data_IF_000510276686
#
_entry.id   IF_000510276686
#
_cell.length_a   1.000
_cell.length_b   1.000
_cell.length_c   1.000
_cell.angle_alpha   90.00
_cell.angle_beta   90.00
_cell.angle_gamma   90.00
#
_symmetry.space_group_name_H-M   'P 1'
#
loop_
_entity.id
_entity.type
_entity.pdbx_description
1 polymer ?
#
# COMPACT_ATOMS: atom_id res chain seq x y z
N UNK A 1 -4.59 83.77 -18.67
CA UNK A 1 -5.28 82.62 -18.40
C UNK A 1 -5.40 81.94 -17.32
N UNK A 2 -6.44 82.53 -16.66
CA UNK A 2 -6.81 82.13 -15.37
C UNK A 2 -7.20 80.31 -15.75
N UNK A 3 -6.96 80.18 -14.69
CA UNK A 3 -7.42 78.39 -14.83
C UNK A 3 -8.99 78.80 -13.87
N UNK A 4 -9.35 77.90 -14.66
CA UNK A 4 -11.13 77.64 -13.94
C UNK A 4 -10.82 76.98 -12.75
N UNK A 5 -11.19 77.19 -11.86
CA UNK A 5 -10.92 76.07 -10.37
C UNK A 5 -12.45 75.77 -10.10
N UNK A 6 -13.03 74.89 -10.58
CA UNK A 6 -14.06 74.56 -10.49
C UNK A 6 -13.71 73.37 -9.32
N UNK A 7 -14.24 73.50 -8.09
CA UNK A 7 -14.04 72.28 -7.28
C UNK A 7 -15.02 71.12 -7.40
N UNK A 8 -14.92 70.31 -6.71
CA UNK A 8 -15.91 68.74 -6.78
C UNK A 8 -16.96 69.20 -6.59
N UNK A 9 -17.96 68.54 -7.09
CA UNK A 9 -19.60 68.82 -6.31
C UNK A 9 -19.63 67.78 -5.07
N UNK A 10 -20.04 68.08 -3.99
CA UNK A 10 -20.35 66.87 -2.94
C UNK A 10 -21.43 65.50 -3.47
N UNK A 11 -22.42 65.94 -4.78
CA UNK A 11 -22.74 65.12 -5.37
C UNK A 11 -22.09 64.37 -6.43
N UNK A 12 -21.26 65.19 -6.97
CA UNK A 12 -20.45 64.10 -7.60
C UNK A 12 -19.18 62.93 -7.14
N UNK A 13 -18.46 63.64 -5.69
CA UNK A 13 -18.57 62.61 -4.64
C UNK A 13 -19.34 60.94 -4.13
N UNK A 14 -19.99 61.28 -3.85
CA UNK A 14 -21.15 60.80 -3.60
C UNK A 14 -20.76 59.31 -4.66
N UNK A 15 -21.27 59.89 -6.10
CA UNK A 15 -21.73 59.13 -7.26
C UNK A 15 -20.62 58.28 -7.67
N UNK A 16 -18.96 59.16 -7.50
CA UNK A 16 -18.29 58.28 -7.81
C UNK A 16 -17.97 57.48 -6.74
N UNK A 17 -18.19 57.85 -5.21
CA UNK A 17 -18.03 56.61 -4.36
C UNK A 17 -18.88 55.35 -4.45
N UNK A 18 -20.24 55.97 -4.62
CA UNK A 18 -21.33 54.78 -5.03
C UNK A 18 -20.55 54.07 -6.16
N UNK A 19 -20.49 54.44 -7.39
CA UNK A 19 -19.64 53.87 -8.42
C UNK A 19 -18.28 52.84 -8.13
N UNK A 20 -17.48 53.16 -7.34
CA UNK A 20 -16.13 52.67 -6.86
C UNK A 20 -16.84 51.37 -5.82
N UNK A 21 -17.71 51.55 -5.11
CA UNK A 21 -17.91 50.47 -3.88
C UNK A 21 -19.07 49.05 -4.99
N UNK A 22 -19.49 49.53 -6.06
CA UNK A 22 -20.07 48.32 -6.85
C UNK A 22 -19.24 47.81 -7.48
N UNK A 23 -18.14 48.59 -7.80
CA UNK A 23 -16.99 47.92 -8.70
C UNK A 23 -15.75 47.08 -7.37
N UNK A 24 -15.43 47.49 -6.33
CA UNK A 24 -14.80 47.04 -5.04
C UNK A 24 -15.59 45.75 -4.63
N UNK A 25 -16.81 45.94 -4.78
CA UNK A 25 -18.00 44.62 -4.35
C UNK A 25 -17.54 43.19 -5.50
N UNK A 26 -17.49 43.98 -7.20
CA UNK A 26 -17.27 42.76 -7.79
C UNK A 26 -16.38 42.29 -7.98
N UNK A 27 -15.29 43.10 -7.79
CA UNK A 27 -13.58 42.30 -7.65
C UNK A 27 -13.45 41.76 -6.49
N UNK A 28 -14.34 41.70 -5.47
CA UNK A 28 -14.00 41.03 -4.29
C UNK A 28 -14.56 39.64 -4.57
N UNK A 29 -15.84 39.30 -4.87
CA UNK A 29 -16.27 38.59 -5.46
C UNK A 29 -16.31 37.68 -6.51
N UNK A 30 -14.76 38.14 -7.39
CA UNK A 30 -14.48 37.48 -8.42
C UNK A 30 -13.44 36.74 -7.60
N UNK A 31 -12.67 37.26 -6.86
CA UNK A 31 -11.39 37.01 -5.76
C UNK A 31 -11.73 35.82 -5.31
N UNK A 32 -12.71 36.14 -4.43
CA UNK A 32 -13.53 34.97 -3.83
C UNK A 32 -13.72 33.28 -4.27
N UNK A 33 -14.19 33.72 -5.62
CA UNK A 33 -14.65 32.33 -6.63
C UNK A 33 -13.38 32.03 -7.07
N UNK A 34 -12.43 32.64 -7.18
CA UNK A 34 -10.98 32.34 -7.73
C UNK A 34 -10.30 31.69 -6.73
N UNK A 35 -10.63 32.45 -5.69
CA UNK A 35 -9.77 31.23 -4.52
C UNK A 35 -10.62 29.74 -4.13
N UNK A 36 -12.03 30.34 -4.36
CA UNK A 36 -12.74 28.60 -4.23
C UNK A 36 -12.16 27.68 -4.86
N UNK A 37 -11.84 28.38 -6.27
CA UNK A 37 -11.46 27.31 -7.52
C UNK A 37 -10.66 26.69 -7.30
N UNK A 38 -9.66 27.12 -7.03
CA UNK A 38 -7.44 26.88 -6.54
C UNK A 38 -7.72 25.77 -5.51
N UNK A 39 -8.78 26.23 -4.27
CA UNK A 39 -8.55 25.26 -3.15
C UNK A 39 -9.26 24.11 -3.42
N UNK A 40 -10.46 24.24 -4.55
CA UNK A 40 -11.24 23.10 -5.27
C UNK A 40 -10.03 22.18 -5.59
N UNK A 41 -9.20 22.71 -6.42
CA UNK A 41 -8.54 22.19 -7.40
C UNK A 41 -7.09 21.48 -6.62
N UNK A 42 -6.41 22.07 -5.78
CA UNK A 42 -5.57 21.74 -4.65
C UNK A 42 -5.99 20.75 -4.20
N UNK A 43 -7.57 20.64 -3.31
CA UNK A 43 -7.82 19.33 -3.10
C UNK A 43 -8.26 18.18 -3.73
N UNK A 44 -8.67 18.57 -5.01
CA UNK A 44 -8.53 17.42 -6.06
C UNK A 44 -6.88 16.47 -6.34
N UNK A 45 -6.23 17.44 -6.57
CA UNK A 45 -4.78 16.80 -6.96
C UNK A 45 -4.26 15.75 -5.82
N UNK A 46 -4.71 16.79 -4.36
CA UNK A 46 -4.29 15.38 -3.06
C UNK A 46 -5.17 14.37 -3.51
N UNK A 47 -6.25 14.46 -3.46
CA UNK A 47 -6.84 12.97 -3.33
C UNK A 47 -6.88 12.17 -4.06
N UNK A 48 -6.93 12.36 -5.95
CA UNK A 48 -6.30 11.94 -7.06
C UNK A 48 -4.24 11.22 -6.94
N UNK A 49 -3.53 11.77 -5.76
CA UNK A 49 -2.23 11.55 -5.54
C UNK A 49 -2.47 10.51 -4.49
N UNK A 50 -3.32 10.47 -3.26
CA UNK A 50 -3.41 9.82 -2.29
C UNK A 50 -3.93 8.75 -3.04
N UNK A 51 -4.71 8.54 -3.82
CA UNK A 51 -5.28 7.28 -4.52
C UNK A 51 -4.89 6.29 -4.72
N UNK A 52 -3.81 7.34 -5.86
CA UNK A 52 -2.65 6.80 -6.75
C UNK A 52 -1.59 6.09 -5.85
N UNK A 53 -0.86 6.54 -5.30
CA UNK A 53 0.00 5.84 -3.99
C UNK A 53 -0.42 4.89 -3.28
N UNK A 54 -1.81 4.61 -2.60
CA UNK A 54 -2.51 3.67 -2.08
C UNK A 54 -2.40 2.63 -3.18
N UNK A 55 -3.02 2.74 -4.63
CA UNK A 55 -3.16 1.46 -5.42
C UNK A 55 -1.62 1.15 -5.92
N UNK A 56 -0.60 1.85 -6.14
CA UNK A 56 0.65 1.54 -6.48
C UNK A 56 1.12 1.22 -5.62
N UNK A 57 1.41 1.37 -4.76
CA UNK A 57 1.80 0.73 -3.56
C UNK A 57 0.90 -0.96 -3.10
N UNK A 58 -0.13 -0.84 -2.81
CA UNK A 58 -0.96 -2.14 -2.99
C UNK A 58 -0.66 -3.03 -4.24
N UNK A 59 -0.88 -2.71 -5.17
CA UNK A 59 -0.57 -3.06 -6.39
C UNK A 59 0.86 -4.13 -6.55
N UNK A 60 1.83 -3.29 -6.08
CA UNK A 60 3.08 -3.57 -6.32
C UNK A 60 3.26 -4.93 -4.85
N UNK A 61 2.82 -4.34 -4.08
CA UNK A 61 3.08 -5.75 -2.99
C UNK A 61 2.28 -7.03 -3.43
N UNK A 62 0.73 -7.22 -3.69
CA UNK A 62 -0.09 -7.87 -3.98
C UNK A 62 0.75 -8.94 -5.15
N UNK A 63 1.31 -8.06 -5.81
CA UNK A 63 1.60 -9.07 -6.89
C UNK A 63 3.02 -10.09 -6.63
N UNK A 64 3.72 -9.73 -5.27
CA UNK A 64 4.72 -10.63 -4.19
C UNK A 64 3.82 -11.18 -3.86
N UNK A 65 2.61 -11.78 -3.94
CA UNK A 65 2.09 -12.42 -3.08
C UNK A 65 2.64 -14.03 -2.81
N UNK A 66 2.73 -14.79 -2.08
CA UNK A 66 3.74 -16.27 -2.37
C UNK A 66 5.08 -16.36 -2.34
N UNK A 67 5.82 -14.70 -2.66
CA UNK A 67 6.97 -14.75 -3.01
C UNK A 67 7.81 -15.19 -1.75
N UNK A 68 8.82 -16.51 -2.41
CA UNK A 68 9.59 -16.48 -0.93
C UNK A 68 8.99 -17.47 0.22
N UNK A 69 7.59 -17.49 -0.41
CA UNK A 69 6.49 -19.05 0.21
C UNK A 69 6.50 -20.08 -0.27
N UNK A 70 6.11 -21.07 0.52
CA UNK A 70 5.69 -22.77 -0.43
C UNK A 70 4.71 -22.68 -0.92
N UNK A 71 4.84 -22.94 -2.21
CA UNK A 71 3.53 -23.32 -3.05
C UNK A 71 2.67 -23.76 -2.79
N UNK A 72 1.39 -23.58 -2.70
CA UNK A 72 0.20 -24.34 -2.28
C UNK A 72 0.12 -24.42 -0.86
N UNK A 73 0.69 -23.83 -0.26
CA UNK A 73 0.89 -23.38 1.51
C UNK A 73 -0.03 -22.18 2.15
N UNK A 74 -1.13 -22.11 1.15
CA UNK A 74 -1.71 -20.84 1.62
C UNK A 74 -1.26 -19.67 1.85
N UNK A 75 -0.51 -19.12 0.73
CA UNK A 75 -0.16 -17.25 1.10
C UNK A 75 -0.83 -15.95 1.06
N UNK A 76 -2.29 -16.74 1.10
CA UNK A 76 -3.21 -15.33 1.22
C UNK A 76 -3.88 -16.29 2.93
N UNK A 77 -4.11 -15.40 4.07
CA UNK A 77 -4.50 -15.72 5.42
C UNK A 77 -5.59 -15.33 5.56
N UNK A 78 -6.10 -13.62 5.20
CA UNK A 78 -7.17 -13.13 5.73
C UNK A 78 -7.12 -12.59 4.04
N UNK A 79 -8.76 -12.79 3.83
CA UNK A 79 -9.35 -12.01 2.27
C UNK A 79 -10.95 -11.41 2.69
N UNK A 80 -10.97 -10.57 3.11
CA UNK A 80 -12.18 -9.54 3.27
C UNK A 80 -12.00 -8.39 2.86
N UNK A 81 -13.44 -7.80 1.95
CA UNK A 81 -13.14 -6.41 1.52
C UNK A 81 -12.28 -5.44 1.69
N UNK A 82 -12.19 -5.24 3.03
CA UNK A 82 -11.45 -4.22 3.94
C UNK A 82 -9.63 -4.54 4.57
N UNK A 83 -10.13 -5.65 4.30
CA UNK A 83 -8.60 -6.89 5.56
C UNK A 83 -8.01 -7.75 4.53
N UNK A 84 -6.96 -7.68 4.50
CA UNK A 84 -5.64 -8.69 3.57
C UNK A 84 -4.53 -8.98 4.36
N UNK A 85 -4.19 -10.13 4.28
CA UNK A 85 -2.88 -10.24 4.43
C UNK A 85 -2.73 -12.09 4.19
N UNK A 86 -1.33 -11.27 3.61
CA UNK A 86 -0.64 -12.53 2.79
C UNK A 86 1.42 -12.14 2.98
N UNK A 87 1.68 -14.06 2.53
CA UNK A 87 3.12 -13.84 2.51
C UNK A 87 3.80 -13.45 1.54
N UNK A 88 4.88 -12.86 1.63
CA UNK A 88 5.54 -12.01 0.76
C UNK A 88 6.79 -12.02 1.03
N UNK A 89 7.69 -12.32 0.27
CA UNK A 89 9.44 -11.32 0.46
C UNK A 89 9.60 -9.97 -0.29
N UNK A 90 9.05 -8.92 0.47
CA UNK A 90 9.13 -7.74 -0.06
C UNK A 90 10.67 -7.26 -0.04
N UNK A 91 11.26 -7.58 0.80
CA UNK A 91 12.90 -6.96 0.75
C UNK A 91 13.84 -7.69 -0.20
N UNK A 92 13.04 -8.52 -0.82
CA UNK A 92 13.68 -9.66 -1.77
C UNK A 92 15.09 -10.54 -1.37
N UNK A 93 15.01 -10.87 -0.20
CA UNK A 93 15.75 -11.63 0.95
C UNK A 93 15.90 -13.28 0.59
N UNK A 94 15.24 -13.27 -0.64
CA UNK A 94 15.22 -14.70 -0.99
C UNK A 94 16.45 -15.35 -1.62
N UNK A 95 16.78 -16.41 -1.08
CA UNK A 95 18.35 -16.97 -1.57
C UNK A 95 18.24 -18.34 -2.10
N UNK A 96 19.03 -19.00 -2.51
CA UNK A 96 19.47 -20.42 -3.13
C UNK A 96 20.28 -20.92 -2.32
N UNK A 97 20.25 -22.31 -1.95
CA UNK A 97 21.60 -23.21 -1.08
C UNK A 97 22.35 -23.72 -2.41
N UNK A 98 23.57 -23.66 -2.41
CA UNK A 98 24.70 -23.73 -3.36
C UNK A 98 25.86 -24.88 -3.07
N UNK A 99 25.24 -25.59 -1.53
CA UNK A 99 25.37 -27.40 -1.49
C UNK A 99 24.70 -27.40 -0.75
N UNK A 100 25.04 -29.25 -1.42
CA UNK A 100 23.38 -30.29 -0.96
C UNK A 100 23.40 -30.05 0.76
N UNK A 101 22.36 -29.91 1.23
CA UNK A 101 22.39 -29.77 2.91
C UNK A 101 21.41 -31.37 3.36
N UNK A 102 22.28 -31.96 3.92
CA UNK A 102 21.32 -33.31 4.54
C UNK A 102 20.11 -32.87 5.36
N UNK A 103 20.01 -33.83 6.04
CA UNK A 103 18.42 -33.88 7.31
C UNK A 103 19.66 -34.14 8.48
N UNK A 104 19.01 -33.10 9.24
CA UNK A 104 20.31 -33.12 10.39
C UNK A 104 21.24 -31.36 10.73
N UNK A 105 20.99 -31.04 9.57
CA UNK A 105 22.28 -30.11 9.56
C UNK A 105 21.49 -28.69 9.90
N UNK A 106 22.59 -27.83 10.78
CA UNK A 106 22.49 -26.35 11.30
C UNK A 106 22.40 -25.95 10.05
N UNK A 107 23.63 -25.95 9.54
CA UNK A 107 24.50 -25.20 8.74
C UNK A 107 23.57 -25.10 7.25
N UNK A 108 23.49 -23.94 6.40
CA UNK A 108 23.15 -23.55 5.59
C UNK A 108 24.66 -22.65 4.40
N UNK A 109 24.79 -23.43 3.31
CA UNK A 109 25.63 -22.31 2.59
C UNK A 109 24.69 -22.05 1.50
N UNK A 110 24.89 -20.94 0.99
CA UNK A 110 23.77 -19.37 0.35
C UNK A 110 24.26 -19.05 -0.17
N UNK A 111 23.88 -18.64 -1.32
CA UNK A 111 24.40 -17.74 -2.63
C UNK A 111 24.63 -16.44 -2.14
N UNK A 112 23.66 -16.01 -1.50
CA UNK A 112 23.65 -14.89 -0.14
C UNK A 112 22.52 -14.61 0.80
N UNK A 113 23.38 -14.29 2.00
CA UNK A 113 22.16 -14.05 3.11
C UNK A 113 22.17 -12.58 3.09
N UNK A 114 22.14 -11.62 2.24
CA UNK A 114 21.84 -10.53 2.42
C UNK A 114 20.29 -10.34 2.70
N UNK A 115 20.30 -9.13 3.61
CA UNK A 115 18.83 -9.51 4.33
C UNK A 115 18.11 -10.35 5.20
N UNK A 116 19.22 -11.30 5.51
CA UNK A 116 19.00 -12.32 6.36
C UNK A 116 19.44 -11.89 7.50
N UNK A 117 18.77 -11.96 8.55
CA UNK A 117 19.71 -11.90 10.14
C UNK A 117 19.11 -12.96 11.53
N UNK A 118 20.12 -13.05 12.06
CA UNK A 118 19.93 -13.48 13.13
C UNK A 118 18.06 -13.74 13.90
N UNK A 119 17.37 -14.41 14.11
CA UNK A 119 16.21 -14.30 14.83
C UNK A 119 15.01 -14.12 13.66
N UNK A 120 15.02 -13.78 12.29
CA UNK A 120 14.30 -14.49 11.06
C UNK A 120 13.96 -15.73 10.96
N UNK A 121 12.57 -15.70 10.81
CA UNK A 121 12.51 -16.80 10.53
C UNK A 121 12.37 -16.91 8.58
N UNK A 122 12.92 -18.35 7.95
CA UNK A 122 13.25 -18.15 6.97
C UNK A 122 12.25 -19.62 6.74
N UNK A 123 11.96 -19.63 5.00
CA UNK A 123 11.50 -20.96 4.48
C UNK A 123 12.32 -22.13 3.59
N UNK A 124 12.51 -22.76 3.83
CA UNK A 124 13.67 -23.95 3.24
C UNK A 124 12.74 -24.43 1.92
N UNK A 125 12.42 -24.44 0.83
CA UNK A 125 12.21 -25.08 0.40
C UNK A 125 12.54 -25.71 -0.78
N UNK A 126 11.93 -26.80 -1.47
CA UNK A 126 12.43 -27.77 -2.48
C UNK A 126 11.19 -28.35 -3.07
N UNK A 127 11.21 -27.87 -4.35
CA UNK A 127 9.69 -28.70 -5.01
C UNK A 127 8.25 -28.47 -3.85
N UNK A 128 8.01 -29.42 -3.63
CA UNK A 128 6.91 -29.44 -2.38
C UNK A 128 7.14 -30.08 -1.06
N UNK A 129 8.39 -30.26 -1.16
CA UNK A 129 9.04 -30.06 0.15
C UNK A 129 8.82 -28.78 1.22
N UNK A 130 8.78 -28.62 2.21
CA UNK A 130 9.35 -27.14 2.58
C UNK A 130 9.45 -27.26 4.36
N UNK A 131 10.36 -26.45 4.88
CA UNK A 131 10.04 -26.26 6.57
C UNK A 131 10.35 -24.82 6.68
N UNK A 132 9.78 -24.56 8.22
CA UNK A 132 10.24 -23.32 8.78
C UNK A 132 10.99 -23.35 9.69
N UNK A 133 12.35 -22.40 9.93
CA UNK A 133 13.52 -22.30 9.99
C UNK A 133 13.34 -21.08 11.26
N UNK A 134 14.30 -21.06 12.36
CA UNK A 134 14.67 -19.74 12.89
C UNK A 134 16.36 -19.37 12.72
N UNK A 135 16.62 -18.47 12.03
CA UNK A 135 18.17 -18.07 11.83
C UNK A 135 18.60 -18.39 13.38
N UNK A 136 19.59 -18.50 13.81
CA UNK A 136 20.65 -18.35 14.38
C UNK A 136 21.49 -17.25 14.40
N UNK A 137 22.39 -17.12 13.42
CA UNK A 137 23.43 -16.79 13.36
C UNK A 137 23.64 -16.52 11.77
N UNK A 138 23.90 -15.69 10.84
CA UNK A 138 24.34 -15.19 10.04
C UNK A 138 26.44 -14.57 9.85
N UNK A 139 26.60 -15.47 8.80
CA UNK A 139 28.16 -14.67 8.42
C UNK A 139 27.88 -14.77 6.52
N UNK A 140 28.72 -12.78 6.64
CA UNK A 140 28.14 -12.75 5.10
C UNK A 140 29.59 -12.62 4.72
N UNK A 141 30.34 -13.53 3.59
CA UNK A 141 31.69 -13.74 3.41
C UNK A 141 31.85 -12.02 2.43
N UNK A 142 33.06 -11.39 2.33
CA UNK A 142 32.85 -10.61 1.02
C UNK A 142 33.61 -11.45 0.07
N UNK A 143 32.68 -11.28 -1.06
CA UNK A 143 33.43 -11.21 -2.06
C UNK A 143 34.43 -10.97 -2.50
N UNK A 144 35.48 -12.06 -3.38
CA UNK A 144 37.05 -11.34 -3.67
C UNK A 144 36.47 -10.42 -5.17
N UNK A 145 38.04 -9.87 -5.08
CA UNK A 145 37.69 -8.39 -6.55
C UNK A 145 37.76 -9.54 -8.04
N UNK A 146 37.26 -9.41 -8.70
CA UNK A 146 36.92 -9.80 -10.05
C UNK A 146 38.27 -10.28 -10.49
N UNK A 147 38.57 -11.34 -11.05
CA UNK A 147 37.61 -12.17 -11.73
C UNK A 147 37.58 -13.30 -10.98
N UNK A 148 37.52 -13.74 -9.56
CA UNK A 148 37.50 -14.96 -8.42
C UNK A 148 35.73 -14.84 -8.36
N UNK A 149 35.30 -16.18 -8.61
CA UNK A 149 33.91 -16.29 -7.92
C UNK A 149 33.29 -15.85 -6.37
N UNK A 150 32.36 -15.68 -6.48
CA UNK A 150 31.59 -15.03 -5.14
C UNK A 150 31.69 -16.04 -4.47
N UNK A 151 32.06 -15.74 -2.96
CA UNK A 151 31.85 -16.90 -2.12
C UNK A 151 30.35 -16.75 -0.63
N UNK A 152 30.34 -18.26 -1.45
CA UNK A 152 28.65 -18.21 -0.68
C UNK A 152 28.86 -17.94 1.14
N UNK A 153 28.04 -17.18 1.15
CA UNK A 153 27.29 -17.13 2.63
C UNK A 153 26.79 -18.16 3.35
N UNK A 154 26.84 -18.19 4.53
CA UNK A 154 26.53 -18.91 5.71
C UNK A 154 25.32 -18.75 7.00
N UNK A 155 24.29 -19.29 6.63
CA UNK A 155 23.67 -19.29 7.77
C UNK A 155 23.44 -20.43 8.41
N UNK A 156 23.41 -20.48 10.31
CA UNK A 156 23.16 -21.01 10.93
C UNK A 156 21.69 -20.78 11.44
N UNK A 157 20.98 -22.57 11.75
CA UNK A 157 19.43 -21.94 11.89
C UNK A 157 20.05 -22.48 13.88
N UNK A 158 18.49 -22.51 14.15
CA UNK A 158 18.07 -22.57 15.88
C UNK A 158 18.33 -24.09 16.39
N UNK A 159 17.66 -24.28 14.77
CA UNK A 159 17.51 -25.97 15.04
C UNK A 159 17.75 -26.95 13.71
N UNK A 160 18.16 -28.33 13.63
CA UNK A 160 18.84 -28.73 12.45
C UNK A 160 17.67 -28.83 11.22
N UNK A 161 17.82 -29.23 10.42
CA UNK A 161 16.34 -29.66 8.87
C UNK A 161 16.03 -31.17 9.41
N UNK A 162 15.01 -31.07 9.08
CA UNK A 162 13.87 -32.59 9.21
C UNK A 162 14.17 -32.52 8.08
N UNK A 163 14.32 -32.17 6.65
CA UNK A 163 14.46 -32.32 5.80
C UNK A 163 15.91 -32.17 5.08
N UNK A 164 15.80 -33.18 3.63
CA UNK A 164 17.25 -32.74 2.95
C UNK A 164 16.94 -31.79 1.82
N UNK A 165 17.95 -30.94 1.25
CA UNK A 165 17.80 -29.84 0.40
C UNK A 165 18.70 -29.70 -0.25
N UNK A 166 19.12 -30.53 -1.55
CA UNK A 166 19.90 -30.46 -2.75
C UNK A 166 20.37 -28.76 -3.39
N UNK A 167 21.67 -28.75 -3.64
CA UNK A 167 21.71 -27.99 -4.23
C UNK A 167 20.44 -27.15 -5.28
N UNK A 168 20.52 -25.77 -4.95
CA UNK A 168 19.34 -25.02 -5.91
C UNK A 168 17.95 -25.22 -5.11
N UNK A 169 17.96 -25.48 -3.98
CA UNK A 169 16.61 -25.25 -3.13
C UNK A 169 16.94 -23.97 -2.79
N UNK A 170 15.41 -23.35 -2.68
CA UNK A 170 15.29 -22.31 -2.17
C UNK A 170 15.44 -22.22 -1.16
N UNK A 171 15.61 -20.31 -0.41
CA UNK A 171 15.84 -20.12 1.11
C UNK A 171 14.63 -18.84 1.14
N UNK A 172 13.49 -18.98 1.19
CA UNK A 172 12.52 -17.65 1.45
C UNK A 172 12.69 -16.77 2.51
N UNK A 173 12.51 -15.96 2.70
CA UNK A 173 12.40 -14.92 4.05
C UNK A 173 11.16 -14.17 4.10
N UNK A 174 9.57 -14.88 3.70
CA UNK A 174 8.63 -13.94 3.78
C UNK A 174 8.31 -13.56 4.83
N UNK A 175 7.71 -12.25 4.52
CA UNK A 175 7.09 -11.68 5.92
C UNK A 175 5.35 -11.27 5.57
N UNK A 176 4.81 -11.74 6.95
CA UNK A 176 3.49 -11.24 6.60
C UNK A 176 2.66 -10.02 6.61
N UNK A 177 2.66 -9.37 5.45
CA UNK A 177 1.94 -8.55 4.82
C UNK A 177 0.40 -8.01 5.33
N UNK A 178 0.25 -6.55 5.71
CA UNK A 178 -1.43 -6.93 5.84
C UNK A 178 -1.68 -5.19 5.58
N UNK A 179 -3.28 -5.99 4.61
CA UNK A 179 -3.56 -3.93 5.04
C UNK A 179 -5.32 -3.89 5.36
N UNK A 180 -5.06 -2.87 5.83
CA UNK A 180 -6.58 -3.09 6.34
C UNK A 180 -6.92 -1.28 6.16
N UNK A 181 -8.03 -1.31 6.43
CA UNK A 181 -9.01 0.16 6.95
C UNK A 181 -10.52 -0.68 6.92
N UNK A 182 -11.15 0.81 7.43
CA UNK A 182 -12.78 1.14 7.43
C UNK A 182 -13.36 2.71 7.13
N UNK A 183 -14.14 2.91 7.22
CA UNK A 183 -14.50 4.10 6.75
C UNK A 183 -15.52 4.61 8.19
N UNK A 184 -15.95 6.15 8.15
CA UNK A 184 -16.86 6.43 8.97
C UNK A 184 -17.94 7.71 8.62
N UNK A 185 -18.58 7.65 8.05
CA UNK A 185 -19.82 6.69 8.35
C UNK A 185 -19.86 5.32 7.83
N UNK A 186 -20.04 4.61 8.01
CA UNK A 186 -19.83 2.88 7.36
C UNK A 186 -20.87 3.01 6.20
N UNK A 187 -20.27 3.25 5.54
CA UNK A 187 -20.87 3.28 3.94
C UNK A 187 -20.86 1.41 3.38
N UNK A 188 -20.15 0.92 3.64
CA UNK A 188 -19.31 -0.23 3.01
C UNK A 188 -20.45 -1.14 4.11
N UNK A 189 -20.69 -0.82 4.78
CA UNK A 189 -21.56 -2.09 5.87
C UNK A 189 -20.69 -3.30 6.55
N UNK A 190 -19.65 -2.71 6.26
CA UNK A 190 -18.24 -3.92 6.76
C UNK A 190 -18.04 -3.43 8.17
N UNK A 191 -18.31 -4.46 9.06
CA UNK A 191 -17.32 -4.41 10.37
C UNK A 191 -15.94 -3.69 10.28
N UNK A 192 -15.37 -3.16 11.19
CA UNK A 192 -13.85 -2.45 11.52
C UNK A 192 -13.12 -3.80 11.23
N UNK A 193 -12.23 -3.91 10.68
CA UNK A 193 -11.52 -5.71 11.24
C UNK A 193 -10.96 -4.80 12.54
N UNK A 194 -10.67 -6.03 13.03
CA UNK A 194 -10.04 -5.99 14.61
C UNK A 194 -8.96 -5.38 14.59
N UNK A 195 -7.65 -5.48 13.45
CA UNK A 195 -6.81 -5.43 13.23
C UNK A 195 -6.48 -3.40 13.86
N UNK A 196 -7.45 -2.99 12.94
CA UNK A 196 -7.18 -1.89 12.82
C UNK A 196 -8.64 -0.48 12.98
N UNK A 197 -9.48 -1.46 14.01
CA UNK A 197 -10.73 -0.51 14.96
C UNK A 197 -10.27 0.12 15.69
N UNK A 198 -8.99 0.02 16.19
CA UNK A 198 -8.90 1.05 17.18
C UNK A 198 -8.01 2.47 16.71
N UNK A 199 -7.55 2.31 15.02
CA UNK A 199 -6.60 3.46 14.47
C UNK A 199 -7.59 4.58 13.97
N UNK A 200 -7.51 5.89 13.51
CA UNK A 200 -8.23 6.44 12.76
C UNK A 200 -8.88 5.79 11.65
N UNK A 201 -10.35 5.85 10.73
CA UNK A 201 -11.12 5.38 10.41
C UNK A 201 -10.51 6.10 9.21
N UNK A 202 -11.11 5.94 7.65
CA UNK A 202 -11.07 6.36 6.31
C UNK A 202 -9.34 6.50 6.21
N UNK A 203 -8.43 5.73 6.31
CA UNK A 203 -6.97 5.70 6.35
C UNK A 203 -6.59 4.48 5.96
N UNK A 204 -5.83 3.60 5.07
CA UNK A 204 -5.54 2.52 4.30
C UNK A 204 -3.97 2.32 5.49
N UNK A 205 -3.98 1.50 6.37
CA UNK A 205 -3.02 0.97 6.99
C UNK A 205 -2.46 -0.25 5.61
N UNK A 206 -0.84 -0.08 6.46
CA UNK A 206 -0.12 -1.12 6.01
C UNK A 206 1.07 -1.71 7.60
N UNK A 207 1.22 -2.98 7.35
CA UNK A 207 1.53 -3.79 8.32
C UNK A 207 2.95 -4.13 7.28
N UNK A 208 4.20 -4.58 7.55
CA UNK A 208 5.23 -5.31 6.36
C UNK A 208 5.60 -6.11 7.02
N UNK A 209 5.04 -6.22 8.10
CA UNK A 209 5.53 -7.99 9.33
C UNK A 209 7.05 -7.42 9.56
N UNK A 210 7.44 -6.37 9.74
CA UNK A 210 8.68 -6.15 10.08
C UNK A 210 9.05 -5.70 11.69
N UNK A 211 7.66 -6.06 12.43
CA UNK A 211 7.76 -5.67 14.21
C UNK A 211 7.54 -4.09 14.34
N UNK A 212 7.06 -2.94 13.07
CA UNK A 212 6.59 -1.63 13.26
C UNK A 212 5.00 -1.19 13.49
N UNK A 213 4.37 -2.56 12.89
CA UNK A 213 3.38 -2.58 13.46
C UNK A 213 2.38 -1.97 12.20
N UNK A 214 0.93 -1.79 12.61
CA UNK A 214 0.24 -0.67 11.30
C UNK A 214 0.72 0.68 10.78
N UNK A 215 1.09 0.97 9.73
CA UNK A 215 1.63 2.48 9.22
C UNK A 215 0.43 3.03 8.30
N UNK A 216 0.03 4.57 8.51
CA UNK A 216 -0.85 5.01 7.63
C UNK A 216 0.08 4.97 6.00
N UNK A 217 -0.72 4.68 5.12
CA UNK A 217 -0.76 4.38 3.84
C UNK A 217 -1.06 5.66 3.31
N UNK A 218 -2.48 5.89 2.90
CA UNK A 218 -3.55 7.22 2.52
C UNK A 218 -4.14 7.08 3.11
N UNK A 219 -5.18 8.11 3.17
CA UNK A 219 -6.25 8.87 3.42
C UNK A 219 -7.43 8.23 2.19
N UNK A 220 -7.85 7.88 2.70
CA UNK A 220 -9.50 6.98 1.96
C UNK A 220 -10.73 8.11 2.47
N UNK A 221 -11.65 7.89 1.49
CA UNK A 221 -13.10 8.43 2.02
C UNK A 221 -14.05 7.88 1.28
N UNK A 222 -14.81 6.62 1.56
CA UNK A 222 -15.86 5.81 0.82
C UNK A 222 -16.78 7.03 0.65
N UNK A 223 -18.01 7.25 -0.67
CA UNK A 223 -18.84 7.86 -1.05
C UNK A 223 -19.61 7.86 -1.71
N UNK A 224 -20.73 8.34 -1.49
CA UNK A 224 -22.36 7.86 -2.27
C UNK A 224 -22.56 9.15 -3.59
N UNK A 225 -23.00 8.90 -4.68
CA UNK A 225 -23.51 9.61 -5.42
C UNK A 225 -24.93 9.04 -5.70
N UNK A 226 -26.00 10.00 -5.38
CA UNK A 226 -27.38 9.18 -5.64
C UNK A 226 -27.08 7.95 -4.94
N UNK A 227 -28.15 7.11 -5.42
CA UNK A 227 -28.34 5.57 -4.54
C UNK A 227 -26.79 5.17 -4.91
N UNK A 228 -25.97 4.85 -5.62
CA UNK A 228 -24.39 4.13 -5.99
C UNK A 228 -23.70 4.71 -4.57
N UNK A 229 -22.95 3.90 -4.36
CA UNK A 229 -21.79 3.94 -3.21
C UNK A 229 -20.71 3.31 -4.12
N UNK A 230 -19.68 4.55 -3.86
CA UNK A 230 -18.14 4.00 -4.63
C UNK A 230 -17.48 3.79 -2.73
N UNK A 231 -17.32 2.83 -3.02
CA UNK A 231 -16.06 2.24 -2.13
C UNK A 231 -15.13 1.54 -1.85
N UNK A 232 -14.21 1.79 -1.10
CA UNK A 232 -13.12 1.29 -1.11
C UNK A 232 -12.94 -0.16 -0.94
N UNK A 233 -12.80 -1.35 -1.53
CA UNK A 233 -12.66 -2.53 -1.04
C UNK A 233 -12.34 -3.25 -2.00
N UNK A 234 -11.69 -4.43 -1.88
CA UNK A 234 -10.90 -5.60 -2.50
C UNK A 234 -12.56 -6.93 -2.55
N UNK A 235 -11.92 -7.50 -3.76
CA UNK A 235 -12.76 -8.35 -4.75
C UNK A 235 -12.08 -9.37 -4.86
N UNK A 236 -12.23 -11.08 -4.59
CA UNK A 236 -11.08 -11.78 -4.89
C UNK A 236 -11.82 -12.85 -5.63
N UNK A 237 -11.10 -13.39 -6.70
CA UNK A 237 -11.45 -14.15 -7.82
C UNK A 237 -10.60 -15.26 -7.87
N UNK A 238 -11.36 -17.07 -8.09
CA UNK A 238 -10.70 -18.05 -8.49
C UNK A 238 -10.27 -18.39 -9.88
N UNK A 239 -9.31 -19.55 -10.42
CA UNK A 239 -8.78 -19.31 -11.33
C UNK A 239 -9.57 -19.11 -12.44
N UNK A 240 -11.08 -19.47 -12.42
CA UNK A 240 -12.10 -19.61 -12.99
C UNK A 240 -12.59 -18.31 -13.46
N UNK A 241 -12.48 -17.03 -12.73
CA UNK A 241 -12.88 -16.14 -12.68
C UNK A 241 -14.51 -15.99 -11.58
N UNK A 242 -14.52 -16.79 -10.76
CA UNK A 242 -15.66 -16.81 -9.95
C UNK A 242 -15.12 -16.23 -8.22
N UNK A 243 -15.98 -15.51 -8.15
CA UNK A 243 -15.82 -14.68 -6.64
C UNK A 243 -15.88 -15.82 -5.95
N UNK A 244 -14.39 -15.66 -4.69
CA UNK A 244 -14.39 -16.23 -3.85
C UNK A 244 -14.15 -15.40 -2.36
N UNK A 245 -14.46 -16.43 -1.37
CA UNK A 245 -13.93 -15.87 -0.12
C UNK A 245 -12.56 -16.60 0.87
N UNK A 246 -12.06 -17.86 0.22
CA UNK A 246 -11.66 -18.51 0.04
C UNK A 246 -9.57 -18.40 0.26
N UNK A 247 -9.23 -18.08 1.14
CA UNK A 247 -7.67 -17.84 0.78
C UNK A 247 -7.00 -18.53 -0.70
N UNK A 248 -7.06 -19.96 -0.18
CA UNK A 248 -6.47 -20.93 -1.04
C UNK A 248 -6.74 -20.79 -2.57
N UNK A 249 -8.01 -20.45 -2.75
CA UNK A 249 -8.71 -20.34 -4.04
C UNK A 249 -8.47 -19.25 -4.87
N UNK A 250 -7.83 -18.34 -4.23
CA UNK A 250 -7.52 -16.89 -4.81
C UNK A 250 -6.41 -16.85 -5.93
N UNK A 251 -6.76 -15.98 -7.25
CA UNK A 251 -5.70 -16.04 -8.21
C UNK A 251 -5.86 -14.88 -8.79
N UNK A 252 -6.59 -13.79 -8.52
CA UNK A 252 -7.24 -12.94 -9.17
C UNK A 252 -7.84 -11.49 -7.84
N UNK A 253 -7.11 -10.49 -7.61
CA UNK A 253 -7.47 -9.41 -7.21
C UNK A 253 -8.11 -8.06 -7.39
N UNK A 254 -9.19 -7.64 -7.36
CA UNK A 254 -9.30 -6.64 -7.66
C UNK A 254 -9.36 -5.66 -6.66
N UNK A 255 -8.55 -4.70 -6.61
CA UNK A 255 -8.81 -3.25 -5.39
C UNK A 255 -9.69 -2.28 -6.14
N UNK A 256 -10.62 -1.69 -5.75
CA UNK A 256 -11.23 -0.51 -5.88
C UNK A 256 -10.44 0.40 -4.81
N UNK A 257 -10.34 1.59 -5.14
CA UNK A 257 -9.79 2.76 -4.29
C UNK A 257 -11.09 4.01 -4.56
N UNK A 258 -11.85 4.38 -3.55
CA UNK A 258 -12.58 5.29 -3.41
C UNK A 258 -12.06 6.54 -2.32
N UNK A 259 -11.93 7.56 -3.20
CA UNK A 259 -11.47 8.81 -2.47
C UNK A 259 -12.85 10.08 -2.59
N UNK A 260 -12.73 10.87 -1.31
CA UNK A 260 -13.78 12.11 -1.67
C UNK A 260 -13.02 13.23 -1.07
N UNK A 261 -12.93 14.30 -1.21
CA UNK A 261 -12.78 15.54 -0.63
C UNK A 261 -13.55 15.55 0.87
N UNK A 262 -12.65 15.89 1.93
CA UNK A 262 -13.47 16.37 3.37
C UNK A 262 -14.79 16.86 3.14
N UNK A 263 -15.43 16.50 4.02
CA UNK A 263 -16.72 17.38 4.35
C UNK A 263 -16.73 18.89 4.71
N UNK A 264 -17.53 19.97 4.29
CA UNK A 264 -17.09 21.25 4.31
C UNK A 264 -16.49 21.78 2.94
N UNK A 265 -15.78 21.17 2.67
CA UNK A 265 -15.11 21.73 0.92
C UNK A 265 -16.44 22.39 0.02
N UNK A 266 -15.84 23.30 -0.81
CA UNK A 266 -16.73 23.94 -1.31
C UNK A 266 -17.78 23.59 -2.87
N UNK A 267 -16.64 22.30 -2.87
CA UNK A 267 -17.18 21.13 -4.02
C UNK A 267 -16.63 19.85 -3.91
N UNK A 268 -17.32 19.17 -3.46
CA UNK A 268 -17.01 17.61 -2.75
C UNK A 268 -16.43 17.06 -4.27
N UNK A 269 -15.75 16.44 -4.40
CA UNK A 269 -14.58 15.96 -5.27
C UNK A 269 -14.64 14.73 -4.60
N UNK A 270 -14.77 13.62 -6.00
CA UNK A 270 -14.84 11.91 -5.82
C UNK A 270 -14.30 11.72 -6.62
N UNK A 271 -13.22 10.45 -6.62
CA UNK A 271 -12.47 9.71 -7.74
C UNK A 271 -12.56 8.12 -7.29
N UNK A 272 -12.48 7.07 -8.23
CA UNK A 272 -12.22 6.07 -8.12
C UNK A 272 -10.98 5.61 -9.09
N UNK A 273 -10.14 5.07 -8.50
CA UNK A 273 -9.35 4.19 -9.06
C UNK A 273 -9.74 2.11 -9.07
N UNK A 274 -9.62 1.70 -10.02
CA UNK A 274 -10.01 -0.32 -10.04
C UNK A 274 -8.66 -0.45 -10.42
N UNK A 275 -7.70 -1.46 -9.97
CA UNK A 275 -6.49 -2.43 -10.58
C UNK A 275 -7.05 -3.67 -10.13
N UNK A 276 -7.02 -4.47 -11.38
CA UNK A 276 -6.67 -6.06 -11.27
C UNK A 276 -5.68 -6.56 -10.94
N UNK A 277 -5.19 -7.50 -9.78
CA UNK A 277 -3.82 -8.04 -10.03
C UNK A 277 -3.89 -9.30 -10.39
N UNK A 278 -3.19 -10.39 -10.56
CA UNK A 278 -2.94 -11.29 -10.50
C UNK A 278 -1.41 -11.74 -9.72
N UNK A 279 -1.28 -12.46 -8.73
CA UNK A 279 -0.35 -12.95 -8.13
C UNK A 279 0.15 -13.90 -8.56
N UNK A 280 1.42 -13.69 -8.92
CA UNK A 280 2.57 -14.47 -9.39
C UNK A 280 3.14 -15.62 -9.23
N UNK A 281 2.89 -16.28 -7.31
CA UNK A 281 3.08 -17.16 -7.15
C UNK A 281 1.97 -17.61 -6.12
N UNK A 282 0.36 -17.69 -6.57
CA UNK A 282 -0.45 -18.26 -5.55
C UNK A 282 -1.14 -19.74 -6.85
#
# INVERSE_FOLDING_TARGET
LAADRRGFTLLEVLIALGTFLIVLFAVYTSFESSQATYAAGEQKADIQQSARIAMEMMSADLRLTGYGFPTGAGAVTVATPTDISFWADLNNASTVIVADVGAGNTTLSVQSAAGIQAGNTIHLINGTVSEQRTVAAVNITADPPLPAPPVPDTITLTAATTNAYPWGSQVGRPRLVRYCWYDNPNLDGFAPPAACAALPANTIYKDDGDGGGLQPVANIQNFQVGAANFLTQMQYFDGTNNATATPANIRRITITVGVQSPPGAWRQQAFTMISDIRARNL
#
